data_IF_163217166014
#
_entry.id   IF_163217166014
#
_cell.length_a   1.000
_cell.length_b   1.000
_cell.length_c   1.000
_cell.angle_alpha   90.00
_cell.angle_beta   90.00
_cell.angle_gamma   90.00
#
_symmetry.space_group_name_H-M   'P 1'
#
loop_
_entity.id
_entity.type
_entity.pdbx_description
1 polymer ?
#
# COMPACT_ATOMS: atom_id res chain seq x y z
N UNK A 1 -6.86 -1.76 24.15
CA UNK A 1 -6.89 -2.93 23.08
C UNK A 1 -5.62 -2.55 22.51
N UNK A 2 -4.85 -3.53 22.02
CA UNK A 2 -3.98 -3.42 21.58
C UNK A 2 -3.61 -2.66 20.42
N UNK A 3 -2.69 -1.82 19.57
CA UNK A 3 -2.88 -1.31 18.05
C UNK A 3 -2.03 -2.38 17.89
N UNK A 4 -2.45 -2.11 16.15
CA UNK A 4 -1.81 -3.37 15.40
C UNK A 4 -1.61 -3.12 14.14
N UNK A 5 -0.32 -3.59 13.88
CA UNK A 5 0.57 -3.35 12.50
C UNK A 5 -0.43 -4.43 11.10
N UNK A 6 -1.42 -4.12 9.83
CA UNK A 6 -1.96 -5.15 9.14
C UNK A 6 -1.15 -5.35 8.30
N UNK A 7 -0.52 -6.53 7.74
CA UNK A 7 -0.24 -6.42 6.07
C UNK A 7 -1.26 -6.63 5.13
N UNK A 8 -1.47 -6.41 4.26
CA UNK A 8 -2.35 -6.90 3.54
C UNK A 8 -2.14 -6.59 1.92
N UNK A 9 -1.77 -7.99 1.24
CA UNK A 9 -1.41 -7.74 -0.01
C UNK A 9 -2.60 -8.14 -1.27
N UNK A 10 -2.83 -7.17 -2.16
CA UNK A 10 -3.51 -7.60 -2.94
C UNK A 10 -2.90 -8.00 -4.54
N UNK A 11 -3.09 -8.71 -5.11
CA UNK A 11 -2.74 -9.67 -6.00
C UNK A 11 -3.99 -10.41 -6.94
N UNK A 12 -3.56 -9.98 -8.37
CA UNK A 12 -4.77 -10.72 -8.91
C UNK A 12 -4.10 -10.35 -10.73
N UNK A 13 -3.81 -11.73 -11.39
CA UNK A 13 -2.99 -12.03 -12.92
C UNK A 13 -3.58 -10.86 -14.32
N UNK A 14 -5.02 -10.47 -13.70
CA UNK A 14 -5.76 -9.95 -14.88
C UNK A 14 -5.37 -8.02 -14.23
N UNK A 15 -5.08 -7.59 -15.41
CA UNK A 15 -4.83 -6.08 -15.58
C UNK A 15 -6.45 -5.64 -15.18
N UNK A 16 -7.00 -4.41 -15.03
CA UNK A 16 -8.29 -3.83 -14.69
C UNK A 16 -8.94 -4.89 -13.59
N UNK A 17 -8.85 -5.59 -12.77
CA UNK A 17 -9.48 -6.59 -11.86
C UNK A 17 -10.01 -5.31 -10.84
N UNK A 18 -9.21 -4.39 -10.58
CA UNK A 18 -9.85 -3.31 -9.27
C UNK A 18 -8.61 -3.64 -8.33
N UNK A 19 -7.56 -3.88 -8.25
CA UNK A 19 -6.43 -4.01 -7.44
C UNK A 19 -6.11 -2.68 -6.51
N UNK A 20 -6.19 -1.52 -7.77
CA UNK A 20 -5.37 -0.33 -6.85
C UNK A 20 -6.95 0.63 -6.18
N UNK A 21 -7.71 0.12 -7.30
CA UNK A 21 -9.42 0.35 -6.67
C UNK A 21 -9.99 -0.06 -5.63
N UNK A 22 -9.52 -1.23 -4.73
CA UNK A 22 -9.65 -2.20 -3.93
C UNK A 22 -8.43 -1.22 -2.41
N UNK A 23 -7.61 -1.04 -3.15
CA UNK A 23 -6.33 -0.72 -1.73
C UNK A 23 -6.60 0.59 -1.91
N UNK A 24 -7.19 2.05 -2.71
CA UNK A 24 -7.82 3.23 -2.53
C UNK A 24 -8.93 2.99 -1.40
N UNK A 25 -9.71 2.36 -1.89
CA UNK A 25 -10.87 2.10 -1.05
C UNK A 25 -10.86 2.59 0.38
N UNK A 26 -9.96 0.70 0.78
CA UNK A 26 -9.40 0.18 2.24
C UNK A 26 -8.39 1.39 2.54
N UNK A 27 -7.70 2.45 1.90
CA UNK A 27 -6.82 2.79 2.45
C UNK A 27 -7.58 4.58 2.81
N UNK A 28 -9.09 4.98 2.05
CA UNK A 28 -9.54 6.22 2.67
C UNK A 28 -10.45 5.31 3.49
N UNK A 29 -11.12 4.36 3.71
CA UNK A 29 -11.86 3.43 4.96
C UNK A 29 -11.12 3.36 6.13
N UNK A 30 -9.73 3.55 6.38
CA UNK A 30 -8.73 3.14 7.09
C UNK A 30 -8.47 4.02 7.97
N UNK A 31 -8.30 5.33 7.19
CA UNK A 31 -8.16 6.81 7.32
C UNK A 31 -9.63 7.33 8.48
N UNK A 32 -10.52 6.94 7.67
CA UNK A 32 -12.30 7.06 7.83
C UNK A 32 -12.13 7.17 9.92
N UNK A 33 -11.60 5.76 10.34
CA UNK A 33 -11.23 5.42 11.58
C UNK A 33 -9.94 5.70 12.50
N UNK A 34 -9.59 6.71 11.88
CA UNK A 34 -8.46 7.53 12.40
C UNK A 34 -7.17 6.45 12.50
N UNK A 35 -6.55 5.65 11.38
CA UNK A 35 -5.59 4.39 11.28
C UNK A 35 -4.82 5.26 10.26
N UNK A 36 -3.37 4.99 10.64
CA UNK A 36 -2.19 5.67 8.80
C UNK A 36 -2.45 4.29 8.47
N UNK A 37 -2.05 5.10 7.40
CA UNK A 37 -1.82 4.13 6.01
C UNK A 37 -0.64 3.88 4.94
N UNK A 38 -0.32 3.17 4.84
CA UNK A 38 1.08 2.75 3.74
C UNK A 38 0.72 1.97 2.36
N UNK A 39 0.52 2.83 1.21
CA UNK A 39 0.40 2.19 -0.10
C UNK A 39 1.93 2.14 -0.64
N UNK A 40 2.21 0.65 -0.99
CA UNK A 40 2.95 0.19 -1.77
C UNK A 40 2.68 -0.07 -3.33
N UNK A 41 2.91 1.02 -4.29
CA UNK A 41 2.33 1.04 -5.16
C UNK A 41 3.89 -0.05 -6.22
N UNK A 42 3.54 -1.28 -6.00
CA UNK A 42 4.36 -1.74 -7.35
C UNK A 42 4.15 -2.44 -8.21
N UNK A 43 3.08 -1.25 -9.41
CA UNK A 43 2.64 -1.34 -10.50
C UNK A 43 3.29 -0.49 -11.31
N UNK A 44 3.47 -0.46 -12.79
CA UNK A 44 4.34 0.12 -13.03
C UNK A 44 3.34 1.73 -14.16
N UNK A 45 2.52 0.78 -13.98
CA UNK A 45 1.16 2.11 -13.90
C UNK A 45 1.36 3.54 -13.10
N UNK A 46 1.85 2.85 -11.66
CA UNK A 46 1.96 4.01 -10.85
C UNK A 46 0.31 4.61 -10.26
N UNK A 47 -0.54 3.82 -10.48
CA UNK A 47 -1.79 3.92 -10.24
C UNK A 47 -2.31 4.39 -8.82
N UNK A 48 -1.79 3.74 -7.54
CA UNK A 48 -1.45 4.75 -6.51
C UNK A 48 -0.69 5.82 -6.61
N UNK A 49 0.20 5.64 -7.00
CA UNK A 49 1.19 7.23 -6.73
C UNK A 49 0.57 7.95 -7.38
N UNK A 50 -0.21 8.67 -8.86
CA UNK A 50 -0.78 9.34 -9.28
C UNK A 50 -1.93 9.53 -8.46
N UNK A 51 -2.80 8.96 -7.89
CA UNK A 51 -3.85 8.84 -6.99
C UNK A 51 -3.45 9.68 -5.89
N UNK A 52 -2.55 9.99 -5.17
CA UNK A 52 -2.13 10.61 -4.33
C UNK A 52 -1.37 11.53 -4.61
N UNK A 53 -0.62 12.20 -5.78
CA UNK A 53 -0.70 13.45 -6.61
C UNK A 53 -1.72 13.67 -6.83
N UNK A 54 -2.49 13.37 -7.64
CA UNK A 54 -3.64 14.48 -7.58
C UNK A 54 -4.60 14.70 -6.24
N UNK A 55 -4.46 13.88 -5.31
CA UNK A 55 -5.30 14.47 -4.13
C UNK A 55 -4.23 15.85 -3.77
N UNK A 56 -2.91 15.51 -3.83
CA UNK A 56 -1.97 16.56 -2.79
C UNK A 56 -2.10 17.83 -3.65
N UNK A 57 -2.57 17.93 -5.30
CA UNK A 57 -2.35 18.79 -6.10
C UNK A 57 -3.70 19.74 -5.66
N UNK A 58 -4.79 19.04 -5.08
CA UNK A 58 -6.71 19.68 -5.27
C UNK A 58 -6.34 19.83 -3.42
N UNK A 59 -5.65 19.65 -2.46
CA UNK A 59 -5.74 19.67 -1.01
C UNK A 59 -6.72 19.39 -0.49
N UNK A 60 -7.15 17.52 -1.16
CA UNK A 60 -7.35 16.96 -0.22
C UNK A 60 -6.78 15.53 0.08
N UNK A 61 -6.01 15.64 0.19
CA UNK A 61 -4.56 14.24 0.67
C UNK A 61 -4.86 14.51 2.17
N UNK A 62 -5.34 13.14 2.39
CA UNK A 62 -5.08 12.31 3.84
C UNK A 62 -3.38 12.90 4.48
N UNK A 63 -2.82 13.61 5.11
CA UNK A 63 -1.62 13.32 5.85
C UNK A 63 -0.98 11.91 6.52
N UNK A 64 -2.59 11.09 7.08
CA UNK A 64 -2.45 9.72 7.07
C UNK A 64 -2.24 8.31 6.18
N UNK A 65 -1.81 8.94 4.56
CA UNK A 65 -1.77 8.21 4.01
C UNK A 65 -0.44 8.37 3.03
N UNK A 66 0.80 7.23 2.93
CA UNK A 66 1.32 7.65 2.86
C UNK A 66 1.43 6.35 1.41
N UNK A 67 1.96 6.91 0.11
CA UNK A 67 1.58 6.00 -0.82
C UNK A 67 3.83 5.79 -1.84
N UNK A 68 4.26 4.98 -1.44
CA UNK A 68 5.74 4.14 -1.99
C UNK A 68 5.51 3.55 -3.07
N UNK A 69 5.63 4.19 -4.08
CA UNK A 69 5.96 4.02 -5.40
C UNK A 69 7.57 2.64 -5.64
N UNK A 70 7.12 1.79 -5.82
CA UNK A 70 8.63 1.01 -6.37
C UNK A 70 8.41 -0.41 -6.34
N UNK A 71 9.47 -0.69 -7.77
CA UNK A 71 9.35 -2.08 -8.48
C UNK A 71 10.14 -3.19 -7.62
N UNK A 72 10.95 -2.87 -7.07
CA UNK A 72 11.42 -3.43 -6.04
C UNK A 72 11.18 -4.51 -4.97
N UNK A 73 10.95 -5.54 -4.99
CA UNK A 73 10.05 -6.47 -3.28
C UNK A 73 11.39 -6.05 -2.24
N UNK A 74 12.45 -6.22 -2.69
CA UNK A 74 13.06 -6.14 -1.47
C UNK A 74 12.91 -4.62 -0.92
N UNK A 75 12.91 -3.73 -1.34
CA UNK A 75 12.61 -2.23 -0.77
C UNK A 75 11.38 -2.05 -0.02
N UNK A 76 10.66 -2.89 -0.47
CA UNK A 76 8.82 -3.65 0.57
C UNK A 76 9.27 -4.00 1.47
N UNK A 77 9.85 -5.18 1.70
CA UNK A 77 10.20 -6.32 2.89
C UNK A 77 10.83 -5.13 3.58
N UNK A 78 12.22 -4.17 3.70
CA UNK A 78 13.07 -3.33 3.97
C UNK A 78 11.87 -2.15 5.04
N UNK A 79 10.74 -1.61 4.28
CA UNK A 79 10.35 -0.60 4.50
C UNK A 79 8.86 -1.07 5.01
N UNK A 80 8.81 -2.00 5.45
CA UNK A 80 8.21 -2.92 6.26
C UNK A 80 8.46 -3.06 7.73
N UNK A 81 9.45 -3.63 7.58
CA UNK A 81 10.59 -3.64 8.77
C UNK A 81 10.53 -2.15 9.38
N UNK A 82 11.07 -1.65 8.99
CA UNK A 82 10.69 0.28 9.23
C UNK A 82 10.13 0.53 10.02
N UNK A 83 8.56 0.03 9.82
CA UNK A 83 7.11 0.39 10.46
C UNK A 83 7.11 -0.20 11.45
N UNK A 84 7.35 -1.26 11.56
CA UNK A 84 7.15 -2.29 13.06
C UNK A 84 8.45 -1.89 13.74
N UNK A 85 9.90 -1.26 13.37
CA UNK A 85 10.57 -0.59 14.20
C UNK A 85 10.10 0.62 15.38
N UNK A 86 9.52 1.25 14.32
CA UNK A 86 8.30 2.73 15.11
C UNK A 86 7.95 2.33 16.67
N UNK A 87 7.23 3.25 17.48
CA UNK A 87 6.63 2.81 18.39
C UNK A 87 5.08 2.02 18.06
N UNK A 88 4.59 1.58 18.84
CA UNK A 88 3.04 0.97 18.73
C UNK A 88 2.12 1.74 18.11
N UNK A 89 1.79 1.31 16.61
CA UNK A 89 0.59 2.40 16.14
C UNK A 89 0.03 1.40 15.58
N UNK A 90 -1.75 2.06 15.30
CA UNK A 90 -2.70 1.42 14.38
C UNK A 90 -2.20 1.45 12.52
N UNK A 91 -1.64 0.89 11.90
CA UNK A 91 -0.93 1.06 10.84
C UNK A 91 -1.47 -0.01 9.76
N UNK A 92 -2.36 0.23 8.57
CA UNK A 92 -2.70 -1.11 7.30
C UNK A 92 -1.58 -0.40 6.58
N UNK A 93 -1.20 -1.22 6.53
CA UNK A 93 -0.08 -1.77 5.11
C UNK A 93 -0.87 -2.60 3.88
N UNK A 94 -0.99 -1.97 2.21
CA UNK A 94 -1.14 -2.46 1.57
C UNK A 94 -0.50 -2.55 0.49
N UNK A 95 -0.23 -3.52 -0.33
CA UNK A 95 0.50 -3.65 -1.28
C UNK A 95 -0.29 -4.03 -2.48
N UNK A 96 -0.05 -3.20 -3.41
CA UNK A 96 -1.22 -3.32 -4.96
C UNK A 96 0.24 -4.03 -6.05
N UNK A 97 0.01 -4.64 -6.56
CA UNK A 97 0.57 -5.49 -7.13
C UNK A 97 0.34 -5.72 -8.79
N UNK A 98 1.78 -5.55 -9.59
CA UNK A 98 0.73 -5.88 -11.05
C UNK A 98 0.81 -6.97 -11.46
N UNK A 99 -0.52 -7.56 -12.28
CA UNK A 99 -0.92 -8.54 -12.92
C UNK A 99 -0.23 -9.56 -13.22
N UNK A 100 1.00 -9.36 -13.23
CA UNK A 100 2.22 -10.35 -14.35
C UNK A 100 2.47 -10.95 -13.15
N UNK A 101 2.45 -12.42 -12.88
CA UNK A 101 3.31 -13.58 -12.33
C UNK A 101 4.39 -13.81 -12.66
N UNK A 102 5.40 -12.80 -11.16
CA UNK A 102 6.75 -12.45 -11.27
C UNK A 102 7.52 -13.46 -9.98
N UNK A 103 8.50 -13.48 -9.95
CA UNK A 103 9.25 -13.77 -8.50
C UNK A 103 9.11 -12.90 -7.28
N UNK A 104 8.75 -11.82 -7.78
CA UNK A 104 8.24 -10.48 -6.58
C UNK A 104 6.87 -10.81 -6.18
N UNK A 105 6.03 -11.35 -6.82
CA UNK A 105 4.74 -11.35 -6.25
C UNK A 105 4.72 -12.53 -5.27
N UNK A 106 6.10 -13.79 -5.52
CA UNK A 106 6.20 -14.87 -4.77
C UNK A 106 6.56 -14.60 -3.48
N UNK A 107 8.14 -13.34 -3.27
CA UNK A 107 8.75 -12.94 -2.36
C UNK A 107 7.34 -12.27 -1.33
N UNK A 108 6.82 -11.25 -1.88
CA UNK A 108 5.64 -10.47 -1.42
C UNK A 108 4.09 -11.03 -0.54
N UNK A 109 4.38 -12.49 -1.14
CA UNK A 109 3.13 -13.13 -0.59
C UNK A 109 3.88 -13.90 0.85
N UNK A 110 5.10 -14.19 0.85
CA UNK A 110 5.68 -14.67 2.31
C UNK A 110 6.15 -14.02 3.23
N UNK A 111 6.35 -12.47 2.92
CA UNK A 111 6.26 -11.40 3.40
C UNK A 111 5.93 -10.74 5.07
#
# INVERSE_FOLDING_TARGET
MANGIRVVLVMNRKGGSGKSTLCRALASAAVARGETVTIFDTDSSKSCLHWMEAGRASGNWSAQIEVVHTLDAHHVVEAIGQIYDKPDQEHLILIDTFGGGSEAQDMLAVA
#
